data_IF_828611032931
#
_entry.id   IF_828611032931
#
_cell.length_a   1.000
_cell.length_b   1.000
_cell.length_c   1.000
_cell.angle_alpha   90.00
_cell.angle_beta   90.00
_cell.angle_gamma   90.00
#
_symmetry.space_group_name_H-M   'P 1'
#
loop_
_entity.id
_entity.type
_entity.pdbx_description
1 polymer ?
#
# COMPACT_ATOMS: atom_id res chain seq x y z
N UNK A 1 24.41 -7.64 77.40
CA UNK A 1 25.06 -6.24 78.20
C UNK A 1 24.75 -5.11 76.50
N UNK A 2 23.94 -4.13 77.15
CA UNK A 2 23.08 -3.30 75.98
C UNK A 2 24.70 -1.85 76.17
N UNK A 3 25.28 -1.58 74.88
CA UNK A 3 26.73 -0.93 74.12
C UNK A 3 25.82 0.69 74.52
N UNK A 4 26.13 1.17 75.49
CA UNK A 4 25.95 2.95 75.39
C UNK A 4 25.56 3.23 74.32
N UNK A 5 27.12 3.19 73.44
CA UNK A 5 27.32 3.84 72.30
C UNK A 5 26.48 3.27 71.09
N UNK A 6 25.76 2.05 71.20
CA UNK A 6 24.46 2.12 70.09
C UNK A 6 23.40 3.09 69.94
N UNK A 7 23.13 3.86 70.98
CA UNK A 7 21.99 4.63 71.03
C UNK A 7 22.29 6.32 70.89
N UNK A 8 23.61 6.84 71.06
CA UNK A 8 24.19 8.26 70.61
C UNK A 8 23.90 8.79 69.35
N UNK A 9 23.33 9.84 69.57
CA UNK A 9 23.37 10.69 67.83
C UNK A 9 24.29 10.43 66.86
N UNK A 10 25.48 10.33 67.28
CA UNK A 10 26.81 10.54 66.44
C UNK A 10 26.79 9.42 65.82
N UNK A 11 26.88 8.04 66.28
CA UNK A 11 26.41 7.00 66.31
C UNK A 11 25.83 6.27 64.83
N UNK A 12 24.32 7.24 65.11
CA UNK A 12 23.15 6.81 64.47
C UNK A 12 23.46 7.93 63.53
N UNK A 13 24.54 8.83 63.01
CA UNK A 13 24.50 9.84 62.05
C UNK A 13 24.99 8.87 61.12
N UNK A 14 26.43 8.38 61.51
CA UNK A 14 27.45 7.57 60.77
C UNK A 14 26.67 6.59 60.51
N UNK A 15 26.11 5.52 61.18
CA UNK A 15 25.52 4.03 60.53
C UNK A 15 24.18 4.61 59.36
N UNK A 16 23.53 5.95 59.47
CA UNK A 16 22.98 6.39 58.43
C UNK A 16 23.75 6.21 56.83
N UNK A 17 24.98 7.05 57.08
CA UNK A 17 25.98 7.27 56.06
C UNK A 17 26.49 6.40 55.19
N UNK A 18 26.84 5.64 56.19
CA UNK A 18 27.31 4.07 55.97
C UNK A 18 26.27 3.25 55.45
N UNK A 19 25.06 3.34 55.39
CA UNK A 19 24.29 2.72 54.98
C UNK A 19 24.06 2.99 53.55
N UNK A 20 23.71 4.54 53.47
CA UNK A 20 23.54 5.00 51.91
C UNK A 20 24.49 4.67 51.25
N UNK A 21 25.79 4.87 51.68
CA UNK A 21 27.11 4.61 50.94
C UNK A 21 26.87 3.00 50.37
N UNK A 22 26.77 2.32 51.15
CA UNK A 22 26.05 0.52 50.76
C UNK A 22 25.06 0.65 49.58
N UNK A 23 24.03 1.22 50.05
CA UNK A 23 23.08 1.31 48.61
C UNK A 23 23.56 1.67 48.07
N UNK A 24 24.38 3.00 47.59
CA UNK A 24 24.67 3.55 46.32
C UNK A 24 26.11 2.51 45.64
N UNK A 25 27.02 1.90 46.09
CA UNK A 25 27.87 0.87 46.14
C UNK A 25 27.38 -0.49 45.56
N UNK A 26 25.66 -0.85 46.64
CA UNK A 26 25.19 -1.99 45.89
C UNK A 26 24.63 -2.18 44.33
N UNK A 27 24.13 -0.58 44.20
CA UNK A 27 23.61 -0.29 43.45
C UNK A 27 24.32 -0.48 41.65
N UNK A 28 25.52 0.84 42.42
CA UNK A 28 26.60 0.30 40.99
C UNK A 28 26.89 -0.39 40.29
N UNK A 29 27.34 -1.64 41.30
CA UNK A 29 27.89 -3.16 41.42
C UNK A 29 26.61 -3.95 40.32
N UNK A 30 25.01 -3.65 41.01
CA UNK A 30 24.15 -4.29 40.13
C UNK A 30 24.11 -3.74 38.94
N UNK A 31 24.68 -2.28 38.53
CA UNK A 31 24.58 -1.87 37.08
C UNK A 31 25.52 -2.95 36.59
N UNK A 32 26.83 -2.47 37.02
CA UNK A 32 28.15 -3.20 36.03
C UNK A 32 27.78 -4.83 35.68
N UNK A 33 27.18 -5.41 36.76
CA UNK A 33 26.88 -6.60 36.44
C UNK A 33 26.01 -7.36 35.49
N UNK A 34 25.15 -5.69 35.41
CA UNK A 34 23.79 -5.65 33.96
C UNK A 34 24.16 -5.50 32.86
N UNK A 35 25.41 -4.68 33.44
CA UNK A 35 25.79 -3.63 31.61
C UNK A 35 25.73 -4.97 30.34
N UNK A 36 26.95 -6.25 30.80
CA UNK A 36 26.79 -7.25 29.92
C UNK A 36 25.74 -7.85 28.87
N UNK A 37 25.02 -8.52 29.91
CA UNK A 37 23.39 -8.41 29.50
C UNK A 37 22.81 -7.48 28.47
N UNK A 38 22.90 -6.27 29.18
CA UNK A 38 22.11 -5.16 28.54
C UNK A 38 22.81 -4.75 27.19
N UNK A 39 23.85 -5.04 27.16
CA UNK A 39 24.69 -4.68 25.82
C UNK A 39 24.53 -5.51 24.42
N UNK A 40 24.83 -6.80 25.60
CA UNK A 40 23.94 -7.86 24.67
C UNK A 40 22.23 -8.01 23.68
N UNK A 41 21.76 -7.79 24.86
CA UNK A 41 20.13 -7.43 24.27
C UNK A 41 19.77 -6.17 23.77
N UNK A 42 20.55 -5.16 23.52
CA UNK A 42 20.86 -4.09 22.83
C UNK A 42 20.90 -4.78 21.39
N UNK A 43 21.95 -5.23 21.18
CA UNK A 43 23.03 -5.71 20.09
C UNK A 43 21.79 -6.55 19.37
N UNK A 44 21.21 -7.34 19.82
CA UNK A 44 19.65 -8.23 19.66
C UNK A 44 18.67 -7.84 19.32
N UNK A 45 18.53 -7.09 19.66
CA UNK A 45 16.90 -5.31 19.42
C UNK A 45 17.72 -5.15 18.01
N UNK A 46 18.78 -4.52 17.98
CA UNK A 46 19.57 -3.90 16.50
C UNK A 46 19.47 -5.16 15.12
N UNK A 47 19.55 -6.09 15.82
CA UNK A 47 19.57 -6.99 14.92
C UNK A 47 18.26 -7.22 14.27
N UNK A 48 17.41 -7.63 15.33
CA UNK A 48 16.00 -7.82 14.96
C UNK A 48 15.27 -6.49 13.89
N UNK A 49 15.39 -5.62 14.68
CA UNK A 49 14.95 -4.25 13.82
C UNK A 49 15.47 -4.38 12.24
N UNK A 50 16.99 -4.28 12.26
CA UNK A 50 17.49 -4.26 10.89
C UNK A 50 16.92 -5.69 10.11
N UNK A 51 16.58 -6.48 10.81
CA UNK A 51 16.06 -7.72 9.73
C UNK A 51 14.58 -7.68 9.87
N UNK A 52 13.75 -6.88 10.50
CA UNK A 52 12.32 -6.20 10.31
C UNK A 52 12.48 -5.34 9.28
N UNK A 53 12.91 -4.23 8.99
CA UNK A 53 12.95 -3.28 8.12
C UNK A 53 13.67 -3.86 6.67
N UNK A 54 14.59 -4.98 6.60
CA UNK A 54 15.40 -5.91 5.23
C UNK A 54 13.55 -6.12 4.90
N UNK A 55 13.34 -7.07 5.65
CA UNK A 55 11.63 -7.61 4.99
C UNK A 55 10.70 -6.78 4.82
N UNK A 56 10.89 -5.56 5.46
CA UNK A 56 9.77 -5.04 5.08
C UNK A 56 10.09 -4.25 3.64
N UNK A 57 11.23 -3.74 3.73
CA UNK A 57 11.54 -3.33 1.79
C UNK A 57 11.55 -4.09 1.02
N UNK A 58 11.66 -5.43 1.30
CA UNK A 58 11.62 -6.54 0.02
C UNK A 58 10.52 -6.52 -0.41
N UNK A 59 8.93 -6.70 0.49
CA UNK A 59 8.31 -6.89 0.65
C UNK A 59 7.38 -5.94 -0.03
N UNK A 60 7.73 -4.20 0.60
CA UNK A 60 7.17 -3.29 -0.24
C UNK A 60 7.87 -3.10 -1.46
N UNK A 61 8.68 -3.27 -2.15
CA UNK A 61 9.12 -3.94 -3.39
C UNK A 61 8.58 -4.48 -4.24
N UNK A 62 8.27 -6.06 -3.76
CA UNK A 62 7.38 -7.11 -4.19
C UNK A 62 5.65 -6.15 -4.51
N UNK A 63 5.15 -5.62 -3.74
CA UNK A 63 3.98 -5.27 -4.25
C UNK A 63 3.85 -3.82 -4.86
N UNK A 64 5.11 -3.11 -4.59
CA UNK A 64 5.26 -2.02 -6.10
C UNK A 64 5.49 -2.79 -7.49
N UNK A 65 6.00 -3.37 -7.57
CA UNK A 65 6.39 -4.24 -8.88
C UNK A 65 4.92 -4.69 -9.06
N UNK A 66 4.34 -5.90 -8.35
CA UNK A 66 2.81 -6.56 -8.69
C UNK A 66 2.17 -5.46 -8.93
N UNK A 67 1.66 -3.96 -8.07
CA UNK A 67 0.93 -2.91 -8.96
C UNK A 67 1.52 -2.52 -9.76
N UNK A 68 2.16 -2.07 -10.25
CA UNK A 68 2.80 -1.60 -11.10
C UNK A 68 2.44 -2.23 -12.59
N UNK A 69 2.48 -3.99 -12.18
CA UNK A 69 2.13 -4.77 -13.53
C UNK A 69 0.55 -4.85 -13.53
N UNK A 70 -0.30 -5.09 -12.46
CA UNK A 70 -1.72 -4.86 -12.28
C UNK A 70 -1.92 -3.74 -12.86
N UNK A 71 -1.48 -2.63 -13.12
CA UNK A 71 -1.76 -1.25 -13.79
C UNK A 71 -1.27 -1.05 -15.35
N UNK A 72 -0.36 -1.59 -15.58
CA UNK A 72 0.03 -1.72 -16.71
C UNK A 72 -0.87 -2.53 -17.62
N UNK A 73 -1.37 -3.60 -16.91
CA UNK A 73 -2.04 -4.67 -17.40
C UNK A 73 -3.91 -4.34 -17.47
N UNK A 74 -4.50 -3.53 -16.53
CA UNK A 74 -5.43 -2.83 -16.80
C UNK A 74 -5.07 -1.64 -17.93
N UNK A 75 -4.30 -0.87 -17.94
CA UNK A 75 -4.32 0.32 -19.02
C UNK A 75 -4.22 -0.72 -20.81
N UNK A 76 -3.84 -1.61 -20.82
CA UNK A 76 -3.48 -2.41 -21.98
C UNK A 76 -4.87 -3.12 -22.38
N UNK A 77 -5.78 -3.68 -21.16
CA UNK A 77 -7.24 -4.48 -21.25
C UNK A 77 -8.10 -2.76 -21.55
N UNK A 78 -7.97 -1.57 -20.78
CA UNK A 78 -8.98 -0.71 -21.39
C UNK A 78 -8.62 -0.40 -23.38
N UNK A 79 -7.41 0.12 -23.31
CA UNK A 79 -7.24 0.53 -24.49
C UNK A 79 -7.51 -0.61 -25.65
N UNK A 80 -7.42 -2.32 -25.69
CA UNK A 80 -8.32 -3.05 -26.08
C UNK A 80 -9.52 -2.88 -26.41
N UNK A 81 -9.98 -2.73 -25.28
CA UNK A 81 -11.65 -2.46 -25.02
C UNK A 81 -11.77 -1.22 -26.22
N UNK A 82 -11.41 0.18 -25.77
CA UNK A 82 -11.86 1.62 -26.10
C UNK A 82 -11.73 0.77 -28.38
N UNK A 83 -10.42 0.50 -28.37
CA UNK A 83 -10.63 -0.23 -30.13
C UNK A 83 -11.56 -1.23 -30.54
N UNK A 84 -12.13 -2.00 -30.01
CA UNK A 84 -12.90 -2.78 -29.98
C UNK A 84 -14.79 -2.14 -30.09
N UNK A 85 -14.64 -1.27 -29.41
CA UNK A 85 -15.69 -0.38 -29.41
C UNK A 85 -15.94 0.43 -30.41
N UNK A 86 -14.38 1.32 -30.86
CA UNK A 86 -14.68 2.13 -31.75
C UNK A 86 -14.80 1.27 -33.43
N UNK A 87 -14.36 0.33 -33.10
CA UNK A 87 -14.06 -0.73 -34.59
C UNK A 87 -15.93 -1.15 -34.90
N UNK A 88 -16.41 -1.70 -33.47
CA UNK A 88 -17.41 -1.99 -33.57
C UNK A 88 -18.64 -0.80 -34.13
N UNK A 89 -18.50 0.64 -33.41
CA UNK A 89 -19.02 1.53 -33.88
C UNK A 89 -18.77 1.76 -35.12
N UNK A 90 -17.96 2.16 -35.94
CA UNK A 90 -17.46 2.59 -37.14
C UNK A 90 -18.27 0.81 -37.98
N UNK A 91 -18.16 -0.12 -37.73
CA UNK A 91 -18.64 -0.86 -38.21
C UNK A 91 -20.32 -0.64 -38.53
N UNK A 92 -21.65 -0.53 -37.23
CA UNK A 92 -22.47 -0.31 -37.23
C UNK A 92 -22.72 0.84 -37.90
N UNK A 93 -21.75 2.17 -37.89
CA UNK A 93 -22.40 2.98 -38.23
C UNK A 93 -22.24 2.86 -40.44
N UNK A 94 -21.06 1.92 -40.78
CA UNK A 94 -21.14 1.54 -42.07
C UNK A 94 -22.37 0.32 -42.90
N UNK A 95 -22.58 -0.14 -41.87
CA UNK A 95 -23.99 -0.88 -42.05
C UNK A 95 -25.61 0.01 -42.15
N UNK A 96 -25.31 0.79 -41.64
CA UNK A 96 -26.58 1.45 -40.94
C UNK A 96 -26.52 2.83 -41.88
N UNK A 97 -24.90 3.65 -42.92
CA UNK A 97 -25.27 4.12 -44.01
C UNK A 97 -25.42 3.33 -45.20
N UNK A 98 -25.21 2.62 -45.84
CA UNK A 98 -25.27 0.94 -46.45
C UNK A 98 -27.32 0.78 -46.73
N UNK A 99 -27.81 0.98 -45.43
CA UNK A 99 -29.06 0.63 -45.11
C UNK A 99 -29.87 2.03 -45.54
N UNK A 100 -29.61 2.84 -45.07
CA UNK A 100 -30.33 4.32 -45.55
C UNK A 100 -30.34 4.77 -47.04
N UNK A 101 -28.80 4.36 -47.59
CA UNK A 101 -28.79 4.81 -49.21
C UNK A 101 -29.69 3.26 -49.96
N UNK A 102 -29.35 1.87 -49.43
CA UNK A 102 -30.46 1.06 -49.99
C UNK A 102 -32.16 1.94 -49.96
N UNK A 103 -32.41 1.78 -48.78
CA UNK A 103 -34.12 2.53 -48.44
C UNK A 103 -34.16 3.54 -49.45
N UNK A 104 -33.22 4.71 -49.63
CA UNK A 104 -33.19 5.79 -50.35
C UNK A 104 -33.94 5.09 -52.22
N UNK A 105 -32.83 4.28 -52.21
CA UNK A 105 -32.67 4.03 -53.75
C UNK A 105 -34.15 3.48 -53.96
N UNK A 106 -34.53 2.11 -53.08
CA UNK A 106 -36.15 1.73 -53.60
C UNK A 106 -37.01 3.02 -53.18
N UNK A 107 -37.40 3.85 -52.60
CA UNK A 107 -38.19 5.03 -52.04
C UNK A 107 -38.04 5.81 -53.98
N UNK A 108 -37.06 6.24 -54.14
CA UNK A 108 -36.54 6.54 -55.55
C UNK A 108 -37.16 5.88 -56.68
N UNK A 109 -37.05 4.45 -56.75
CA UNK A 109 -37.82 3.18 -57.66
C UNK A 109 -38.67 3.61 -57.62
N UNK A 110 -39.73 3.33 -56.35
CA UNK A 110 -41.60 3.24 -56.14
C UNK A 110 -41.53 4.68 -56.84
N UNK A 111 -41.18 6.00 -56.40
CA UNK A 111 -41.39 7.24 -57.10
C UNK A 111 -41.66 7.49 -58.43
N UNK A 112 -40.39 6.56 -59.16
CA UNK A 112 -40.46 6.59 -60.57
C UNK A 112 -41.41 5.47 -61.49
N UNK A 113 -41.94 4.70 -60.73
CA UNK A 113 -42.83 3.75 -60.88
C UNK A 113 -43.94 4.42 -60.84
N UNK A 114 -44.23 5.08 -59.76
CA UNK A 114 -46.01 5.50 -59.43
C UNK A 114 -45.83 6.71 -60.19
N UNK A 115 -44.92 7.56 -60.89
CA UNK A 115 -44.82 8.80 -61.73
C UNK A 115 -45.19 8.16 -63.38
N UNK A 116 -44.20 7.45 -63.79
CA UNK A 116 -44.77 6.35 -64.79
C UNK A 116 -46.19 6.37 -65.24
N UNK A 117 -46.25 5.18 -64.04
CA UNK A 117 -48.61 5.22 -63.90
C UNK A 117 -49.03 5.97 -63.63
N UNK A 118 -48.57 7.33 -63.21
CA UNK A 118 -49.63 8.25 -63.42
C UNK A 118 -49.54 9.26 -65.44
N UNK A 119 -48.62 8.90 -65.81
CA UNK A 119 -48.15 9.72 -66.76
C UNK A 119 -48.84 8.78 -68.12
N UNK A 120 -48.98 7.38 -67.74
CA UNK A 120 -49.51 6.64 -68.46
C UNK A 120 -51.06 6.62 -68.47
N UNK A 121 -51.68 7.06 -67.41
CA UNK A 121 -52.79 7.42 -67.36
C UNK A 121 -53.67 8.62 -67.75
N UNK A 122 -52.93 9.50 -67.90
CA UNK A 122 -53.33 10.93 -68.69
C UNK A 122 -52.95 10.38 -70.53
#
# INVERSE_FOLDING_TARGET
MKNPRENDFTGRRSDAADAKAALLQAHRAAQEAAEPTRLARQEERKAVAAAREARQAEATKVKLEELERARSDALAADATAKIEAETREEVEKDLNSRTAEDEAAQKAERDRRYANRKAKKR
#
